data_IF_136465600355
#
_entry.id   IF_136465600355
#
_cell.length_a   1.000
_cell.length_b   1.000
_cell.length_c   1.000
_cell.angle_alpha   90.00
_cell.angle_beta   90.00
_cell.angle_gamma   90.00
#
_symmetry.space_group_name_H-M   'P 1'
#
loop_
_entity.id
_entity.type
_entity.pdbx_description
1 polymer ?
#
# COMPACT_ATOMS: atom_id res chain seq x y z
N UNK A 1 7.31 3.39 -5.87
CA UNK A 1 6.19 2.48 -5.01
C UNK A 1 6.01 2.56 -3.52
N UNK A 2 7.04 1.69 -2.99
CA UNK A 2 6.80 1.34 -1.31
C UNK A 2 7.40 3.01 -0.96
N UNK A 3 8.20 3.61 -1.13
CA UNK A 3 8.54 4.95 -0.65
C UNK A 3 7.32 5.85 -0.57
N UNK A 4 6.32 5.88 -1.39
CA UNK A 4 5.32 6.77 -1.37
C UNK A 4 4.61 6.28 -0.64
N UNK A 5 4.72 4.34 -0.60
CA UNK A 5 3.05 4.19 0.47
C UNK A 5 3.89 4.27 1.73
N UNK A 6 5.09 4.47 2.20
CA UNK A 6 6.34 4.77 3.25
C UNK A 6 5.83 6.27 4.20
N UNK A 7 5.84 6.86 3.25
CA UNK A 7 6.12 8.13 3.17
C UNK A 7 4.65 9.03 4.12
N UNK A 8 3.25 8.43 3.24
CA UNK A 8 2.18 8.74 3.63
C UNK A 8 1.78 7.79 5.04
N UNK A 9 2.23 7.04 4.84
CA UNK A 9 2.14 6.23 6.36
C UNK A 9 2.89 6.76 7.20
N UNK A 10 3.99 7.29 7.15
CA UNK A 10 4.93 7.83 8.32
C UNK A 10 4.12 9.58 8.65
N UNK A 11 3.38 10.03 7.17
CA UNK A 11 2.51 11.38 7.78
C UNK A 11 1.07 10.96 8.36
N UNK A 12 0.98 9.86 8.47
CA UNK A 12 -0.56 9.31 8.76
C UNK A 12 -0.10 8.65 10.08
N UNK A 13 0.85 8.50 10.77
CA UNK A 13 1.21 7.21 11.80
C UNK A 13 0.38 6.06 11.43
N UNK A 14 0.48 5.76 10.29
CA UNK A 14 0.12 4.67 10.09
C UNK A 14 0.55 3.21 10.16
N UNK A 15 0.97 1.96 10.78
CA UNK A 15 1.50 0.93 10.42
C UNK A 15 1.19 -0.51 9.54
N UNK A 16 1.73 -0.77 9.32
CA UNK A 16 2.07 -2.38 8.16
C UNK A 16 0.40 -2.62 8.35
N UNK A 17 0.19 -3.22 9.87
CA UNK A 17 -0.24 -3.74 10.49
C UNK A 17 -2.26 -3.36 10.28
N UNK A 18 -1.95 -1.84 10.72
CA UNK A 18 -3.31 -0.52 10.24
C UNK A 18 -3.47 -0.34 8.93
N UNK A 19 -2.61 -0.80 8.09
CA UNK A 19 -2.92 -0.27 6.78
C UNK A 19 -2.99 -2.17 6.27
N UNK A 20 -2.56 -2.71 6.12
CA UNK A 20 -3.22 -4.11 5.70
C UNK A 20 -5.08 -4.09 6.53
N UNK A 21 -5.29 -3.60 7.32
CA UNK A 21 -6.82 -3.82 8.21
C UNK A 21 -7.48 -2.73 7.24
N UNK A 22 -6.96 -1.65 7.10
CA UNK A 22 -7.68 -0.58 6.37
C UNK A 22 -7.88 -1.15 4.73
N UNK A 23 -7.05 -1.23 4.31
CA UNK A 23 -7.16 -1.83 3.05
C UNK A 23 -7.70 -3.31 2.35
N UNK A 24 -7.65 -4.04 3.53
CA UNK A 24 -8.13 -5.61 3.42
C UNK A 24 -7.01 -5.82 3.17
N UNK A 25 -5.87 -6.07 2.46
CA UNK A 25 -4.94 -6.27 1.72
C UNK A 25 -3.74 -7.51 2.52
N UNK A 26 -3.52 -8.21 2.23
CA UNK A 26 -2.95 -9.66 3.57
C UNK A 26 -1.62 -8.82 3.31
N UNK A 27 -0.93 -9.31 4.69
CA UNK A 27 0.55 -8.66 4.88
C UNK A 27 1.89 -9.27 3.96
N UNK A 28 1.23 -10.71 3.36
CA UNK A 28 2.61 -10.53 2.58
C UNK A 28 2.31 -9.94 1.05
N UNK A 29 1.40 -9.71 0.76
CA UNK A 29 1.97 -8.44 -0.42
C UNK A 29 2.71 -7.02 0.10
N UNK A 30 2.27 -6.84 1.29
CA UNK A 30 3.02 -5.46 1.85
C UNK A 30 4.60 -5.73 1.56
N UNK A 31 5.10 -7.04 2.45
CA UNK A 31 6.21 -7.64 2.61
C UNK A 31 6.84 -7.78 1.24
N UNK A 32 6.13 -8.49 0.05
CA UNK A 32 6.90 -8.59 -0.90
C UNK A 32 6.76 -7.39 -1.93
N UNK A 33 5.78 -6.17 -1.62
CA UNK A 33 5.92 -4.82 -2.12
C UNK A 33 7.64 -4.22 -1.18
N UNK A 34 7.38 -4.00 -0.33
CA UNK A 34 8.43 -3.52 0.29
C UNK A 34 10.03 -4.54 -0.14
N UNK A 35 9.50 -5.69 -0.07
CA UNK A 35 10.63 -6.05 -0.46
C UNK A 35 11.28 -6.42 -1.81
N UNK A 36 10.54 -5.37 -3.18
CA UNK A 36 10.64 -4.95 -4.07
C UNK A 36 10.20 -6.49 -5.14
N UNK A 37 9.73 -7.30 -4.33
CA UNK A 37 9.63 -8.74 -5.39
C UNK A 37 8.13 -8.57 -6.19
N UNK A 38 7.32 -7.99 -6.31
CA UNK A 38 6.42 -7.47 -6.26
C UNK A 38 6.25 -5.73 -6.89
N UNK A 39 6.31 -5.42 -8.16
CA UNK A 39 6.43 -4.31 -8.84
C UNK A 39 5.32 -3.59 -8.71
N UNK A 40 4.55 -4.56 -9.21
CA UNK A 40 3.00 -4.10 -9.32
C UNK A 40 2.04 -4.91 -8.87
N UNK A 41 1.07 -4.64 -7.58
CA UNK A 41 0.20 -4.85 -7.09
C UNK A 41 -1.23 -5.44 -8.52
N UNK A 42 -1.57 -6.74 -8.68
CA UNK A 42 -3.11 -6.48 -9.23
C UNK A 42 -3.67 -5.43 -8.99
N UNK A 43 -4.48 -4.60 -10.03
CA UNK A 43 -5.75 -3.43 -9.99
C UNK A 43 -6.58 -3.57 -8.95
N UNK A 44 -6.79 -4.67 -8.30
CA UNK A 44 -7.72 -5.20 -7.18
C UNK A 44 -7.01 -4.47 -5.50
N UNK A 45 -5.87 -4.90 -5.74
CA UNK A 45 -5.22 -4.52 -4.76
C UNK A 45 -4.68 -3.07 -4.39
N UNK A 46 -4.04 -2.56 -5.49
CA UNK A 46 -4.00 -1.07 -5.97
C UNK A 46 -5.03 0.09 -5.62
N UNK A 47 -6.64 -0.67 -6.02
CA UNK A 47 -7.63 -0.02 -5.74
C UNK A 47 -7.97 -0.10 -4.44
N UNK A 48 -8.18 -1.11 -4.05
CA UNK A 48 -8.02 -1.39 -2.18
C UNK A 48 -7.53 -0.74 -1.55
N UNK A 49 -5.77 -0.52 -1.72
CA UNK A 49 -4.80 0.40 -1.27
C UNK A 49 -4.85 1.76 -0.94
N UNK A 50 -5.14 1.83 -2.72
CA UNK A 50 -5.33 3.66 -2.69
C UNK A 50 -6.79 4.24 -2.14
N UNK A 51 -8.07 3.42 -2.12
CA UNK A 51 -9.21 3.66 -1.37
C UNK A 51 -8.98 3.55 0.35
N UNK A 52 -8.23 2.44 0.86
CA UNK A 52 -7.91 2.46 1.99
C UNK A 52 -6.85 3.68 2.91
N UNK A 53 -5.65 3.69 1.49
CA UNK A 53 -5.06 5.09 2.14
C UNK A 53 -5.67 6.48 1.68
N UNK A 54 -7.05 6.38 1.05
CA UNK A 54 -7.19 8.04 0.50
C UNK A 54 -6.54 8.49 -0.52
N UNK A 55 -5.59 7.86 -1.48
CA UNK A 55 -4.62 8.58 -2.25
C UNK A 55 -5.03 8.13 -3.84
N UNK A 56 -4.88 8.75 -4.77
CA UNK A 56 -5.42 8.61 -6.16
C UNK A 56 -4.10 7.17 -6.75
N UNK A 57 -4.53 6.70 -7.56
CA UNK A 57 -3.46 5.31 -8.06
C UNK A 57 -2.69 5.78 -8.80
N UNK A 58 -2.71 6.79 -9.48
CA UNK A 58 -1.84 8.13 -10.06
C UNK A 58 -0.71 8.35 -9.43
N UNK A 59 -0.32 8.38 -7.87
CA UNK A 59 0.99 8.82 -7.19
C UNK A 59 1.12 6.91 -7.14
N UNK A 60 0.51 5.96 -7.42
CA UNK A 60 1.56 5.04 -7.82
C UNK A 60 2.05 4.51 -9.22
N UNK A 61 1.40 5.29 -10.51
CA UNK A 61 2.34 5.25 -11.23
C UNK A 61 3.72 5.10 -11.62
#
# INVERSE_FOLDING_TARGET
MWEKINKIMLERNLNMNKLAKLTGINKSHFSDLKSGRIKHLSWSNMVKLSTGLGISLDEFK
#
